data_IF_311898322003
#
_entry.id   IF_311898322003
#
_cell.length_a   1.000
_cell.length_b   1.000
_cell.length_c   1.000
_cell.angle_alpha   90.00
_cell.angle_beta   90.00
_cell.angle_gamma   90.00
#
_symmetry.space_group_name_H-M   'P 1'
#
loop_
_entity.id
_entity.type
_entity.pdbx_description
1 polymer ?
#
# COMPACT_ATOMS: atom_id res chain seq x y z
N UNK A 1 4.53 -18.69 -36.08
CA UNK A 1 3.68 -17.63 -36.46
C UNK A 1 3.00 -18.44 -37.81
N UNK A 2 2.18 -19.21 -37.65
CA UNK A 2 1.34 -19.50 -38.67
C UNK A 2 0.08 -20.40 -38.32
N UNK A 3 -0.79 -19.17 -37.30
CA UNK A 3 -1.72 -19.20 -36.84
C UNK A 3 -3.15 -18.50 -37.67
N UNK A 4 -3.78 -19.31 -38.97
CA UNK A 4 -4.48 -18.91 -39.92
C UNK A 4 -5.88 -18.10 -39.48
N UNK A 5 -6.30 -17.99 -38.01
CA UNK A 5 -7.22 -17.43 -37.60
C UNK A 5 -6.79 -16.08 -36.95
N UNK A 6 -5.54 -15.28 -37.22
CA UNK A 6 -4.85 -14.51 -37.00
C UNK A 6 -4.80 -13.67 -37.96
N UNK A 7 -4.70 -14.26 -39.11
CA UNK A 7 -4.83 -13.14 -40.61
C UNK A 7 -5.75 -13.07 -41.30
N UNK A 8 -7.08 -12.55 -40.46
CA UNK A 8 -8.46 -12.18 -41.10
C UNK A 8 -8.31 -10.89 -41.10
N UNK A 9 -8.95 -10.60 -42.21
CA UNK A 9 -9.67 -8.96 -41.98
C UNK A 9 -10.03 -8.38 -40.63
N UNK A 10 -9.84 -7.13 -40.05
CA UNK A 10 -10.73 -6.64 -39.17
C UNK A 10 -12.30 -5.95 -39.30
N UNK A 11 -12.29 -6.14 -40.53
CA UNK A 11 -13.83 -5.31 -40.48
C UNK A 11 -15.12 -7.24 -40.51
N UNK A 12 -14.65 -8.17 -39.74
CA UNK A 12 -15.99 -9.37 -39.79
C UNK A 12 -15.91 -9.40 -38.24
N UNK A 13 -17.09 -9.26 -37.39
CA UNK A 13 -17.70 -9.68 -36.27
C UNK A 13 -16.61 -11.00 -35.62
N UNK A 14 -16.31 -11.25 -34.76
CA UNK A 14 -15.75 -12.49 -34.24
C UNK A 14 -16.76 -13.33 -33.69
N UNK A 15 -16.55 -14.60 -33.43
CA UNK A 15 -18.00 -15.70 -33.39
C UNK A 15 -17.52 -15.95 -31.54
N UNK A 16 -18.59 -15.45 -31.25
CA UNK A 16 -18.32 -15.97 -29.32
C UNK A 16 -17.38 -17.03 -29.58
N UNK A 17 -15.97 -17.26 -29.26
CA UNK A 17 -15.47 -18.65 -29.06
C UNK A 17 -16.07 -19.22 -28.28
N UNK A 18 -16.03 -20.17 -27.89
CA UNK A 18 -16.25 -21.44 -26.83
C UNK A 18 -14.89 -21.22 -25.82
N UNK A 19 -13.77 -20.79 -26.12
CA UNK A 19 -12.47 -20.67 -25.66
C UNK A 19 -12.57 -19.52 -24.67
N UNK A 20 -13.35 -19.49 -23.95
CA UNK A 20 -12.96 -18.88 -22.75
C UNK A 20 -12.49 -18.52 -21.65
N UNK A 21 -11.15 -19.35 -21.52
CA UNK A 21 -10.46 -20.06 -21.31
C UNK A 21 -9.68 -20.74 -21.50
N UNK A 22 -8.56 -19.83 -22.11
CA UNK A 22 -7.14 -20.20 -22.07
C UNK A 22 -6.53 -18.87 -21.69
N UNK A 23 -6.39 -18.84 -20.10
CA UNK A 23 -5.40 -17.57 -20.18
C UNK A 23 -4.02 -18.36 -20.43
N UNK A 24 -3.92 -17.35 -21.37
CA UNK A 24 -2.26 -17.87 -21.74
C UNK A 24 -1.78 -17.27 -20.86
N UNK A 25 -0.07 -17.91 -20.83
CA UNK A 25 0.54 -17.45 -19.56
C UNK A 25 1.10 -16.23 -19.98
N UNK A 26 1.18 -15.56 -20.96
CA UNK A 26 1.77 -13.91 -21.40
C UNK A 26 0.90 -13.30 -20.58
N UNK A 27 -0.61 -13.13 -20.75
CA UNK A 27 -1.42 -12.27 -19.85
C UNK A 27 -1.59 -12.67 -18.39
N UNK A 28 -1.42 -13.44 -17.83
CA UNK A 28 -0.99 -13.36 -16.41
C UNK A 28 0.82 -12.84 -16.03
N UNK A 29 1.34 -13.00 -17.03
CA UNK A 29 2.64 -12.01 -17.07
C UNK A 29 2.46 -10.74 -16.89
N UNK A 30 1.63 -10.31 -17.42
CA UNK A 30 1.29 -8.81 -17.34
C UNK A 30 0.37 -8.48 -16.06
N UNK A 31 0.00 -9.49 -15.05
CA UNK A 31 -0.97 -9.33 -13.99
C UNK A 31 0.63 -9.31 -12.80
N UNK A 32 1.48 -10.00 -13.47
CA UNK A 32 2.59 -10.27 -12.56
C UNK A 32 3.45 -9.24 -12.41
N UNK A 33 3.07 -8.31 -13.78
CA UNK A 33 4.24 -6.77 -13.94
C UNK A 33 3.74 -5.95 -12.26
N UNK A 34 3.02 -6.33 -11.69
CA UNK A 34 2.88 -5.45 -10.28
C UNK A 34 3.37 -6.46 -9.05
N UNK A 35 3.99 -7.00 -9.16
CA UNK A 35 4.37 -7.54 -7.82
C UNK A 35 6.03 -7.30 -7.74
N UNK A 36 6.71 -7.12 -6.60
CA UNK A 36 7.95 -6.70 -6.63
C UNK A 36 9.20 -6.88 -7.06
N UNK A 37 9.12 -8.39 -7.40
CA UNK A 37 10.31 -9.07 -8.68
C UNK A 37 10.58 -8.20 -9.90
N UNK A 38 9.34 -7.45 -10.70
CA UNK A 38 9.72 -7.23 -11.80
C UNK A 38 10.51 -5.67 -12.06
N UNK A 39 10.24 -5.37 -11.53
CA UNK A 39 11.70 -3.68 -11.24
C UNK A 39 12.29 -3.67 -10.21
N UNK A 40 13.52 -3.10 -10.01
CA UNK A 40 13.76 -2.10 -8.75
C UNK A 40 13.27 -0.85 -8.34
N UNK A 41 12.66 0.07 -8.97
CA UNK A 41 11.62 0.64 -8.81
C UNK A 41 10.03 0.26 -7.80
N UNK A 42 9.36 -0.84 -8.21
CA UNK A 42 8.26 -1.21 -7.52
C UNK A 42 8.87 -1.93 -6.16
N UNK A 43 10.37 -2.31 -6.24
CA UNK A 43 10.55 -2.98 -4.75
C UNK A 43 10.99 -2.01 -3.55
N UNK A 44 11.70 -0.96 -4.04
CA UNK A 44 11.90 0.14 -3.43
C UNK A 44 10.74 1.26 -3.30
N UNK A 45 9.47 1.32 -3.93
CA UNK A 45 8.29 1.61 -3.59
C UNK A 45 7.74 1.00 -2.43
N UNK A 46 7.16 -0.01 -2.92
CA UNK A 46 6.62 -1.19 -1.69
C UNK A 46 7.65 -1.41 -0.37
N UNK A 47 8.99 -1.32 -0.45
CA UNK A 47 9.80 -1.56 0.93
C UNK A 47 9.64 -0.02 1.47
N UNK A 48 9.51 1.37 1.28
CA UNK A 48 9.69 2.14 1.62
C UNK A 48 7.88 2.30 1.97
N UNK A 49 7.39 2.53 1.62
CA UNK A 49 5.60 2.84 1.86
C UNK A 49 5.47 1.92 2.71
N UNK A 50 5.51 0.37 2.64
CA UNK A 50 5.35 -0.86 3.52
C UNK A 50 5.50 -0.50 4.87
N UNK A 51 6.98 -0.09 4.77
CA UNK A 51 7.66 0.18 6.00
C UNK A 51 7.21 1.50 6.65
N UNK A 52 6.52 2.23 5.72
CA UNK A 52 6.46 3.52 6.28
C UNK A 52 4.87 3.53 6.85
N UNK A 53 3.96 2.84 6.13
CA UNK A 53 2.35 2.26 6.25
C UNK A 53 2.59 1.52 8.09
N UNK A 54 3.31 0.49 8.35
CA UNK A 54 3.54 -0.26 9.42
C UNK A 54 4.37 0.51 10.50
N UNK A 55 5.13 1.62 10.60
CA UNK A 55 4.88 2.79 11.20
C UNK A 55 3.88 3.66 11.82
N UNK A 56 2.72 4.54 10.97
CA UNK A 56 1.49 4.58 11.07
C UNK A 56 0.46 3.47 11.82
N UNK A 57 0.71 2.32 11.16
CA UNK A 57 -0.13 1.36 11.99
C UNK A 57 0.38 1.06 13.64
N UNK A 58 1.59 1.32 13.82
CA UNK A 58 2.20 1.43 15.52
C UNK A 58 1.64 2.70 15.77
N UNK A 59 1.32 3.62 15.35
CA UNK A 59 1.18 5.45 15.50
C UNK A 59 -0.20 4.93 16.25
N UNK A 60 -0.99 4.52 14.99
CA UNK A 60 -2.73 4.74 15.28
C UNK A 60 -2.85 3.31 16.72
N UNK A 61 -2.24 2.30 16.71
CA UNK A 61 -2.22 1.75 18.26
C UNK A 61 -1.88 2.12 19.27
N UNK A 62 -0.94 3.04 19.42
CA UNK A 62 -0.50 4.07 21.01
C UNK A 62 -1.13 4.80 20.74
N UNK A 63 -2.32 5.21 19.44
CA UNK A 63 -3.36 6.40 20.18
C UNK A 63 -4.25 5.90 20.32
N UNK A 64 -4.74 4.58 20.35
CA UNK A 64 -5.88 3.59 20.45
C UNK A 64 -5.66 2.99 21.66
N UNK A 65 -4.44 3.09 22.27
CA UNK A 65 -3.83 2.82 23.75
C UNK A 65 -4.66 3.88 24.72
N UNK A 66 -4.13 4.92 24.34
CA UNK A 66 -4.76 6.13 24.98
C UNK A 66 -6.11 6.56 25.12
N UNK A 67 -7.20 6.12 24.04
CA UNK A 67 -8.29 6.16 23.74
C UNK A 67 -9.15 5.37 24.54
N UNK A 68 -8.69 4.25 25.29
CA UNK A 68 -8.95 2.65 25.57
C UNK A 68 -9.26 3.50 27.20
N UNK A 69 -10.04 2.32 27.91
CA UNK A 69 -10.50 3.09 29.06
C UNK A 69 -9.22 2.41 30.14
N UNK A 70 -8.24 1.97 29.59
CA UNK A 70 -6.82 1.76 30.09
C UNK A 70 -5.89 3.80 30.30
N UNK A 71 -6.01 4.30 29.30
CA UNK A 71 -5.60 5.32 29.66
C UNK A 71 -6.70 6.40 30.24
N UNK A 72 -7.94 6.13 30.29
CA UNK A 72 -8.65 6.68 31.39
C UNK A 72 -8.50 6.76 32.71
N UNK A 73 -8.41 5.44 33.06
CA UNK A 73 -7.72 5.00 34.49
C UNK A 73 -6.40 5.81 34.74
N UNK A 74 -5.36 5.64 33.65
CA UNK A 74 -4.19 6.42 33.67
C UNK A 74 -3.91 7.91 34.17
N UNK A 75 -5.23 8.51 33.70
CA UNK A 75 -5.34 9.94 33.54
C UNK A 75 -6.21 10.17 34.96
N UNK A 76 -7.05 9.09 35.62
CA UNK A 76 -7.28 9.28 36.89
C UNK A 76 -6.45 9.57 38.30
N UNK A 77 -5.53 8.52 37.76
CA UNK A 77 -4.16 8.53 38.72
C UNK A 77 -3.03 9.00 38.71
N UNK A 78 -2.82 9.72 37.25
CA UNK A 78 -1.42 10.24 37.43
C UNK A 78 -1.63 11.23 36.12
N UNK A 79 -2.20 12.21 36.07
CA UNK A 79 -2.93 13.07 34.45
C UNK A 79 -1.51 13.88 34.25
N UNK A 80 -0.27 14.16 34.89
CA UNK A 80 0.98 14.56 34.16
C UNK A 80 1.46 13.87 33.21
N UNK A 81 2.05 12.50 34.04
CA UNK A 81 1.77 11.24 33.19
C UNK A 81 1.63 10.76 31.97
N UNK A 82 0.33 10.54 32.07
CA UNK A 82 -0.47 10.53 30.39
C UNK A 82 -0.18 11.78 29.83
N UNK A 83 -0.07 13.17 30.18
CA UNK A 83 0.02 14.30 29.01
C UNK A 83 1.88 13.82 28.60
N UNK A 84 2.53 13.73 29.46
CA UNK A 84 3.84 13.60 29.04
C UNK A 84 3.54 12.80 27.96
N UNK A 85 3.29 11.38 28.18
CA UNK A 85 3.10 10.29 27.19
C UNK A 85 3.05 10.78 25.69
N UNK A 86 1.45 11.51 25.65
CA UNK A 86 0.61 11.81 24.71
C UNK A 86 1.42 13.12 23.95
N UNK A 87 2.57 13.88 24.48
CA UNK A 87 3.24 14.70 23.86
C UNK A 87 4.70 14.00 22.75
N UNK A 88 5.40 13.26 23.55
CA UNK A 88 6.02 12.17 23.31
C UNK A 88 5.44 11.47 22.11
N UNK A 89 4.07 10.90 22.19
CA UNK A 89 3.37 10.47 20.89
C UNK A 89 3.17 10.98 20.04
N UNK A 90 2.35 12.34 20.63
CA UNK A 90 2.47 13.75 19.06
C UNK A 90 3.71 13.80 18.56
N UNK A 91 4.97 13.92 19.22
CA UNK A 91 6.64 14.27 18.37
C UNK A 91 6.45 13.04 17.58
N UNK A 92 6.22 11.44 18.04
CA UNK A 92 6.62 10.79 17.10
C UNK A 92 5.35 10.79 15.73
N UNK A 93 4.46 11.32 15.81
CA UNK A 93 2.98 10.77 14.93
C UNK A 93 3.67 12.31 13.89
N UNK A 94 4.10 13.52 14.07
CA UNK A 94 4.22 14.59 13.40
C UNK A 94 5.89 13.89 13.23
N UNK A 95 6.90 13.27 13.18
CA UNK A 95 7.82 12.90 12.50
C UNK A 95 7.16 11.64 11.65
N UNK A 96 6.64 11.00 11.89
CA UNK A 96 5.87 9.88 10.68
C UNK A 96 5.35 10.93 9.46
N UNK A 97 4.44 11.98 9.93
CA UNK A 97 4.15 12.90 8.74
C UNK A 97 4.68 13.47 8.13
N UNK A 98 6.03 13.85 9.00
CA UNK A 98 6.87 14.65 8.12
C UNK A 98 7.47 13.71 6.90
N UNK A 99 8.15 12.79 6.95
CA UNK A 99 8.30 11.49 6.35
C UNK A 99 7.20 11.14 5.46
N UNK A 100 6.44 11.48 5.70
CA UNK A 100 5.27 11.02 4.58
C UNK A 100 4.67 12.06 3.07
N UNK A 101 5.22 13.39 3.78
CA UNK A 101 5.00 14.64 2.74
C UNK A 101 6.47 14.82 2.00
N UNK A 102 7.33 14.11 2.10
CA UNK A 102 8.34 13.77 1.39
C UNK A 102 8.63 12.73 0.26
N UNK A 103 7.87 11.34 0.85
CA UNK A 103 7.89 10.38 -0.08
C UNK A 103 6.35 10.39 -0.68
N UNK A 104 5.71 10.78 -0.50
CA UNK A 104 4.46 11.13 -1.50
C UNK A 104 4.72 12.00 -2.98
N UNK A 105 5.11 13.00 -3.11
CA UNK A 105 5.72 13.80 -4.20
C UNK A 105 6.62 13.12 -4.91
N UNK A 106 7.68 12.41 -4.38
CA UNK A 106 8.75 11.82 -4.90
C UNK A 106 8.26 10.10 -5.15
N UNK A 107 7.37 9.93 -4.89
CA UNK A 107 6.60 8.37 -5.73
C UNK A 107 5.25 8.21 -6.50
N UNK A 108 4.59 9.65 -5.92
CA UNK A 108 3.07 10.18 -6.93
C UNK A 108 3.20 11.01 -7.62
N UNK A 109 3.67 12.21 -7.15
CA UNK A 109 4.14 13.54 -8.01
C UNK A 109 4.99 13.49 -9.32
N UNK A 110 5.83 12.67 -8.73
CA UNK A 110 7.38 12.96 -9.95
C UNK A 110 7.02 11.80 -10.84
#
# INVERSE_FOLDING_TARGET
>A
PTDPASDRPHFWPVPRSEKVAKIEKEDVEHAETFVPKHSTFFATYFTITGLHGLHVLGGVLVFTYFWLPIGANLYRRNPEHLANRVEVAGLFWHFVDLVWIFVFPLFYLL
#
